data_IF_436632644324
#
_entry.id   IF_436632644324
#
_cell.length_a   1.000
_cell.length_b   1.000
_cell.length_c   1.000
_cell.angle_alpha   90.00
_cell.angle_beta   90.00
_cell.angle_gamma   90.00
#
_symmetry.space_group_name_H-M   'P 1'
#
loop_
_entity.id
_entity.type
_entity.pdbx_description
1 polymer ?
#
# COMPACT_ATOMS: atom_id res chain seq x y z
N UNK A 1 23.38 51.22 28.68
CA UNK A 1 22.53 50.42 28.05
C UNK A 1 23.05 49.07 27.10
N UNK A 2 22.31 48.28 27.87
CA UNK A 2 23.05 46.79 26.81
C UNK A 2 22.34 46.68 25.45
N UNK A 3 23.44 46.23 24.51
CA UNK A 3 22.43 46.12 23.15
C UNK A 3 21.26 45.22 23.14
N UNK A 4 20.58 45.05 22.25
CA UNK A 4 19.80 44.03 22.23
C UNK A 4 20.17 43.12 21.56
N UNK A 5 19.53 41.66 22.10
CA UNK A 5 20.09 40.33 21.72
C UNK A 5 20.09 39.91 20.29
N UNK A 6 20.47 39.26 19.25
CA UNK A 6 20.32 39.00 17.76
C UNK A 6 18.92 38.17 18.07
N UNK A 7 18.19 37.91 17.12
CA UNK A 7 16.73 37.33 16.94
C UNK A 7 17.51 36.20 16.73
N UNK A 8 16.96 34.76 17.60
CA UNK A 8 17.08 33.63 17.27
C UNK A 8 16.49 32.90 16.51
N UNK A 9 16.69 32.28 15.21
CA UNK A 9 16.37 31.18 14.43
C UNK A 9 15.17 31.48 13.04
N UNK A 10 15.89 32.18 12.86
CA UNK A 10 15.15 32.61 11.37
C UNK A 10 16.04 31.33 10.03
N UNK A 11 16.95 31.04 10.37
CA UNK A 11 17.94 30.11 9.55
C UNK A 11 17.04 28.46 9.26
N UNK A 12 16.75 28.23 10.84
CA UNK A 12 16.35 26.61 10.73
C UNK A 12 15.13 26.48 10.46
N UNK A 13 14.28 27.29 10.09
CA UNK A 13 12.96 26.96 9.58
C UNK A 13 12.83 26.52 7.77
N UNK A 14 13.41 27.59 7.48
CA UNK A 14 14.19 27.71 5.77
C UNK A 14 14.49 26.32 5.13
N UNK A 15 15.57 25.63 6.45
CA UNK A 15 16.01 23.96 5.75
C UNK A 15 14.80 23.22 6.09
N UNK A 16 13.90 23.28 7.11
CA UNK A 16 12.81 22.53 7.85
C UNK A 16 11.95 22.38 6.62
N UNK A 17 11.75 23.62 5.85
CA UNK A 17 10.48 23.46 4.90
C UNK A 17 10.87 22.82 3.31
N UNK A 18 12.45 23.32 3.05
CA UNK A 18 12.87 22.78 2.33
C UNK A 18 12.68 21.21 2.47
N UNK A 19 12.74 20.66 3.56
CA UNK A 19 13.29 18.78 3.79
C UNK A 19 11.61 18.50 3.67
N UNK A 20 10.85 19.07 3.72
CA UNK A 20 9.53 18.68 4.10
C UNK A 20 9.14 18.21 2.34
N UNK A 21 9.43 19.85 1.30
CA UNK A 21 9.20 19.71 0.15
C UNK A 21 10.08 18.69 -0.68
N UNK A 22 11.22 18.68 -0.29
CA UNK A 22 11.82 17.68 -1.20
C UNK A 22 11.19 16.24 -0.40
N UNK A 23 10.97 15.72 0.73
CA UNK A 23 10.19 14.92 0.59
C UNK A 23 8.80 14.37 0.25
N UNK A 24 8.29 15.63 0.14
CA UNK A 24 6.75 15.68 -0.61
C UNK A 24 7.24 15.07 -2.40
N UNK A 25 8.53 15.58 -2.74
CA UNK A 25 8.97 15.45 -3.93
C UNK A 25 9.03 13.91 -4.52
N UNK A 26 9.86 13.75 -3.56
CA UNK A 26 10.10 12.41 -3.02
C UNK A 26 9.12 11.03 -3.25
N UNK A 27 7.61 11.32 -2.65
CA UNK A 27 6.82 10.68 -2.05
C UNK A 27 6.04 10.16 -4.03
N UNK A 28 6.07 11.47 -4.85
CA UNK A 28 5.99 11.44 -5.85
C UNK A 28 6.55 9.90 -7.16
N UNK A 29 7.26 9.67 -6.58
CA UNK A 29 7.82 8.41 -7.20
C UNK A 29 7.41 7.30 -6.78
N UNK A 30 7.81 6.54 -7.96
CA UNK A 30 7.58 4.70 -7.66
C UNK A 30 7.59 4.33 -6.61
N UNK A 31 7.35 3.30 -6.04
CA UNK A 31 7.35 2.98 -4.43
C UNK A 31 8.87 2.10 -4.88
N UNK A 32 8.86 1.45 -5.83
CA UNK A 32 10.42 0.65 -5.45
C UNK A 32 11.44 1.57 -5.73
N UNK A 33 11.46 3.12 -6.51
CA UNK A 33 12.40 4.09 -6.63
C UNK A 33 12.75 4.54 -5.32
N UNK A 34 11.49 4.96 -5.00
CA UNK A 34 11.29 5.80 -3.62
C UNK A 34 12.23 4.85 -2.45
N UNK A 35 12.06 3.82 -2.19
CA UNK A 35 12.37 2.90 -1.24
C UNK A 35 14.30 2.54 -1.74
N UNK A 36 14.73 2.81 -2.80
CA UNK A 36 15.99 2.79 -3.03
C UNK A 36 16.72 3.53 -2.59
N UNK A 37 16.05 4.98 -3.06
CA UNK A 37 16.57 6.19 -3.05
C UNK A 37 16.26 6.35 -1.16
N UNK A 38 15.48 5.88 -0.62
CA UNK A 38 15.70 6.48 0.98
C UNK A 38 16.16 5.94 1.40
N UNK A 39 16.50 4.15 1.51
CA UNK A 39 17.65 3.51 1.88
C UNK A 39 18.75 4.17 1.88
N UNK A 40 19.48 4.43 0.11
CA UNK A 40 20.44 5.03 0.12
C UNK A 40 21.06 6.03 0.66
N UNK A 41 20.04 7.27 0.99
CA UNK A 41 19.60 8.57 1.74
C UNK A 41 19.98 8.52 3.11
N UNK A 42 19.49 7.51 3.54
CA UNK A 42 19.31 6.93 4.88
C UNK A 42 20.74 6.49 5.47
N UNK A 43 21.20 5.54 4.76
CA UNK A 43 22.75 5.01 4.57
C UNK A 43 23.45 6.15 5.04
N UNK A 44 23.59 7.14 3.90
CA UNK A 44 24.43 8.34 3.49
C UNK A 44 24.82 8.91 4.88
N UNK A 45 23.33 9.16 5.15
CA UNK A 45 23.20 10.41 6.60
C UNK A 45 23.33 9.33 7.44
N UNK A 46 23.41 8.96 7.58
CA UNK A 46 23.71 7.25 8.33
C UNK A 46 25.19 7.29 8.74
N UNK A 47 26.03 7.13 8.11
CA UNK A 47 27.42 6.98 7.87
C UNK A 47 28.06 8.19 8.21
N UNK A 48 27.65 9.55 7.86
CA UNK A 48 27.96 10.74 8.13
C UNK A 48 27.99 11.16 9.90
N UNK A 49 26.55 10.58 10.04
CA UNK A 49 25.94 10.86 11.74
C UNK A 49 27.21 10.01 12.62
N UNK A 50 27.46 8.71 11.85
CA UNK A 50 28.20 7.69 12.81
C UNK A 50 29.60 7.87 12.87
N UNK A 51 30.01 8.60 12.16
CA UNK A 51 31.25 8.66 11.24
C UNK A 51 31.81 9.96 11.05
N UNK A 52 31.60 10.76 12.00
CA UNK A 52 32.05 12.37 11.79
C UNK A 52 33.20 12.86 11.22
N UNK A 53 34.35 11.54 11.58
CA UNK A 53 35.48 11.87 11.53
C UNK A 53 36.44 11.73 10.14
N UNK A 54 35.49 10.67 9.31
CA UNK A 54 35.64 10.54 8.18
C UNK A 54 35.55 11.07 7.23
N UNK A 55 36.46 12.31 6.24
CA UNK A 55 35.98 12.88 5.10
C UNK A 55 35.40 12.41 3.92
N UNK A 56 35.88 10.71 3.82
CA UNK A 56 35.26 9.98 2.65
C UNK A 56 33.52 9.61 2.25
N UNK A 57 33.03 10.10 3.93
CA UNK A 57 31.60 9.83 4.07
C UNK A 57 31.24 11.86 3.61
N UNK A 58 31.39 12.22 3.82
CA UNK A 58 31.23 13.67 3.92
C UNK A 58 31.63 14.24 2.44
N UNK A 59 31.97 13.51 1.69
CA UNK A 59 31.91 13.85 0.00
C UNK A 59 31.40 12.49 -0.55
N UNK A 60 30.42 12.64 -1.75
CA UNK A 60 29.89 12.12 -2.49
C UNK A 60 29.47 12.62 -3.84
N UNK A 61 30.43 11.53 -4.65
CA UNK A 61 30.64 11.84 -5.91
C UNK A 61 29.14 11.34 -7.11
N UNK A 62 28.59 12.45 -7.69
CA UNK A 62 27.38 11.98 -8.30
C UNK A 62 27.57 11.05 -9.69
N UNK A 63 29.07 11.08 -10.05
CA UNK A 63 29.09 9.88 -10.82
C UNK A 63 29.37 8.68 -10.13
N UNK A 64 28.88 8.25 -8.56
CA UNK A 64 29.29 6.85 -8.04
C UNK A 64 28.13 5.94 -8.75
N UNK A 65 28.03 4.49 -8.81
CA UNK A 65 27.00 3.89 -9.40
C UNK A 65 26.18 4.17 -8.43
N UNK A 66 26.42 3.56 -7.10
CA UNK A 66 25.30 3.42 -6.17
C UNK A 66 24.33 4.96 -6.16
N UNK A 67 24.92 6.18 -6.54
CA UNK A 67 24.30 7.57 -6.58
C UNK A 67 23.57 7.76 -8.14
N UNK A 68 24.38 7.09 -9.49
CA UNK A 68 23.71 7.09 -10.75
C UNK A 68 22.71 6.34 -10.74
N UNK A 69 22.70 5.21 -10.18
CA UNK A 69 21.42 3.72 -10.42
C UNK A 69 20.03 4.17 -9.08
N UNK A 70 20.84 4.42 -7.95
CA UNK A 70 19.90 5.00 -6.96
C UNK A 70 18.87 6.31 -6.62
N UNK A 71 19.83 7.18 -7.03
CA UNK A 71 18.97 8.59 -6.67
C UNK A 71 19.52 9.42 -7.90
N UNK A 72 19.64 9.09 -9.44
CA UNK A 72 19.48 10.18 -10.36
C UNK A 72 17.92 9.62 -10.93
N UNK A 73 17.36 8.24 -10.46
CA UNK A 73 15.82 8.38 -11.25
C UNK A 73 14.52 8.84 -9.66
N UNK A 74 15.57 8.91 -8.69
CA UNK A 74 14.47 9.39 -7.42
C UNK A 74 14.78 11.38 -7.91
N UNK A 75 13.47 11.57 -8.41
CA UNK A 75 12.85 12.99 -8.13
C UNK A 75 13.11 13.38 -6.35
N UNK A 76 13.38 15.08 -6.89
CA UNK A 76 13.57 15.46 -5.05
C UNK A 76 15.08 14.72 -4.03
N UNK A 77 15.52 13.60 -4.78
CA UNK A 77 16.58 12.93 -4.03
C UNK A 77 17.77 14.31 -3.47
N UNK A 78 18.13 14.87 -4.49
CA UNK A 78 19.32 16.00 -4.52
C UNK A 78 18.97 17.03 -4.02
N UNK A 79 17.78 17.33 -3.97
CA UNK A 79 17.20 18.75 -2.92
C UNK A 79 16.84 18.21 -1.55
N UNK A 80 16.78 17.09 -1.29
CA UNK A 80 16.86 16.33 0.11
C UNK A 80 18.26 16.52 0.52
N UNK A 81 19.56 16.17 -0.34
CA UNK A 81 20.40 16.72 -0.03
C UNK A 81 20.99 17.80 0.65
N UNK A 82 20.86 18.39 -0.73
CA UNK A 82 20.84 20.27 -0.75
C UNK A 82 20.44 20.97 0.55
N UNK A 83 18.81 20.42 1.15
CA UNK A 83 18.31 20.74 2.01
C UNK A 83 18.88 20.26 3.50
N UNK A 84 19.77 18.95 3.48
CA UNK A 84 20.17 18.73 4.62
C UNK A 84 21.75 18.96 4.51
N UNK A 85 22.37 20.02 4.06
CA UNK A 85 22.99 20.53 4.11
C UNK A 85 24.42 20.54 2.99
N UNK A 86 24.16 19.55 2.58
CA UNK A 86 25.12 19.48 1.14
C UNK A 86 25.11 20.08 0.38
N UNK A 87 26.35 20.93 0.19
CA UNK A 87 26.86 21.82 -1.07
C UNK A 87 27.24 21.01 -2.54
N UNK A 88 26.80 21.20 -3.67
CA UNK A 88 27.17 20.74 -4.67
C UNK A 88 28.66 21.85 -5.09
N UNK A 89 29.59 21.11 -5.16
CA UNK A 89 30.46 21.69 -5.85
C UNK A 89 30.30 21.13 -7.45
N UNK A 90 30.33 21.62 -8.35
CA UNK A 90 30.66 21.53 -9.91
C UNK A 90 28.87 21.39 -10.40
N UNK A 91 28.46 22.80 -9.99
CA UNK A 91 26.91 21.94 -10.34
C UNK A 91 26.93 21.96 -11.75
N UNK A 92 26.21 20.95 -12.75
CA UNK A 92 25.92 20.89 -14.27
C UNK A 92 26.82 20.24 -14.59
N UNK A 93 28.07 19.34 -13.88
CA UNK A 93 28.94 18.70 -14.38
C UNK A 93 28.98 17.28 -14.00
N UNK A 94 29.31 16.15 -15.20
CA UNK A 94 29.25 14.96 -14.65
C UNK A 94 29.80 14.28 -13.38
N UNK A 95 30.51 15.00 -13.09
CA UNK A 95 32.07 15.04 -12.17
C UNK A 95 31.22 15.81 -10.79
N UNK A 96 30.38 15.91 -10.63
CA UNK A 96 29.66 17.01 -9.52
C UNK A 96 30.08 15.96 -7.76
N UNK A 97 30.76 17.37 -7.46
CA UNK A 97 30.51 16.28 -5.84
C UNK A 97 29.92 17.36 -4.46
N UNK A 98 28.68 16.38 -3.95
CA UNK A 98 28.52 16.69 -2.67
C UNK A 98 29.32 16.79 -1.83
N UNK A 99 29.42 18.02 -1.22
CA UNK A 99 30.57 18.25 0.17
C UNK A 99 29.58 18.71 1.11
N UNK A 100 29.39 17.77 2.70
CA UNK A 100 29.17 18.37 3.66
C UNK A 100 30.56 18.76 4.32
N UNK A 101 29.99 20.69 4.30
CA UNK A 101 31.20 21.87 5.41
C UNK A 101 30.61 21.23 6.77
N UNK A 102 29.67 20.45 7.60
CA UNK A 102 29.59 20.70 9.00
C UNK A 102 28.91 18.82 9.18
N UNK A 103 29.29 18.21 9.64
CA UNK A 103 29.06 16.57 9.84
C UNK A 103 28.24 16.51 10.83
N UNK A 104 27.89 17.50 11.87
CA UNK A 104 26.80 17.60 13.33
C UNK A 104 25.92 18.29 13.20
N UNK A 105 25.64 19.43 11.56
CA UNK A 105 24.44 20.11 11.47
C UNK A 105 23.31 19.87 11.98
N UNK A 106 22.19 20.61 12.75
CA UNK A 106 21.42 20.62 13.23
C UNK A 106 20.01 19.83 11.73
N UNK A 107 20.14 20.64 11.10
CA UNK A 107 19.62 20.09 9.58
C UNK A 107 19.48 18.79 8.61
N UNK A 108 20.92 18.22 9.43
CA UNK A 108 21.04 17.07 8.92
C UNK A 108 20.17 15.71 9.91
N UNK A 109 20.39 16.02 10.84
CA UNK A 109 19.94 15.17 12.02
C UNK A 109 18.09 15.06 11.94
N UNK A 110 17.68 16.20 11.73
CA UNK A 110 16.03 16.53 11.13
C UNK A 110 16.38 15.73 10.20
N UNK A 111 16.73 16.29 8.88
CA UNK A 111 16.22 15.76 7.78
C UNK A 111 16.39 14.22 8.04
N UNK A 112 17.03 13.36 8.57
CA UNK A 112 17.25 11.87 8.67
C UNK A 112 15.78 11.53 9.54
N UNK A 113 14.88 12.53 10.82
CA UNK A 113 14.26 12.25 11.62
C UNK A 113 12.81 12.19 10.88
N UNK A 114 13.23 13.63 9.45
CA UNK A 114 12.11 13.52 8.68
C UNK A 114 11.94 12.23 8.10
N UNK A 115 13.21 12.00 7.37
CA UNK A 115 12.83 10.98 6.09
C UNK A 115 12.64 9.68 6.64
N UNK A 116 13.06 9.43 7.79
CA UNK A 116 12.80 8.05 8.27
C UNK A 116 11.23 8.57 9.12
N UNK A 117 10.07 8.76 9.18
CA UNK A 117 8.91 9.53 9.79
C UNK A 117 8.10 9.33 8.32
N UNK A 118 8.57 9.79 7.23
CA UNK A 118 7.82 9.51 5.72
C UNK A 118 7.38 8.19 5.08
N UNK A 119 9.19 7.62 5.25
CA UNK A 119 9.23 6.23 5.20
C UNK A 119 8.39 5.35 6.24
N UNK A 120 8.35 5.54 7.41
CA UNK A 120 7.89 4.31 8.18
C UNK A 120 5.94 4.84 7.71
N UNK A 121 5.01 5.92 7.24
CA UNK A 121 4.65 6.40 6.88
C UNK A 121 3.70 5.63 5.69
N UNK A 122 5.38 5.76 5.22
CA UNK A 122 4.96 4.95 3.49
C UNK A 122 4.69 3.80 3.54
N UNK A 123 5.30 2.97 4.70
CA UNK A 123 5.70 1.39 4.67
C UNK A 123 4.22 0.96 5.19
N UNK A 124 4.24 1.91 6.41
CA UNK A 124 2.40 1.65 6.83
C UNK A 124 1.04 1.55 5.95
N UNK A 125 0.90 2.59 5.48
CA UNK A 125 0.46 2.45 4.28
C UNK A 125 0.50 1.40 2.88
N UNK A 126 1.59 0.96 2.68
CA UNK A 126 1.44 -0.15 1.71
C UNK A 126 1.34 -1.21 2.59
N UNK A 127 1.35 -1.67 3.84
CA UNK A 127 0.94 -2.80 4.56
C UNK A 127 -0.51 -2.58 4.48
N UNK A 128 -1.12 -1.59 4.95
CA UNK A 128 -2.49 -1.57 5.30
C UNK A 128 -3.20 -1.72 3.71
N UNK A 129 -2.80 -1.00 2.62
CA UNK A 129 -3.43 -1.83 1.53
C UNK A 129 -3.44 -3.19 0.63
N UNK A 130 -2.40 -3.98 1.12
CA UNK A 130 -2.01 -4.82 1.25
C UNK A 130 -3.22 -6.01 1.88
N UNK A 131 -3.20 -5.45 2.99
CA UNK A 131 -4.17 -6.07 3.66
C UNK A 131 -5.94 -5.72 3.38
N UNK A 132 -5.97 -4.89 3.02
CA UNK A 132 -7.44 -4.05 2.65
C UNK A 132 -7.34 -5.20 1.33
N UNK A 133 -6.54 -4.77 0.20
CA UNK A 133 -6.64 -5.95 -1.21
C UNK A 133 -6.66 -7.47 -0.51
N UNK A 134 -6.15 -8.13 0.51
CA UNK A 134 -6.37 -9.42 0.51
C UNK A 134 -8.22 -9.27 1.41
N UNK A 135 -8.79 -8.50 2.46
CA UNK A 135 -9.84 -8.68 3.11
C UNK A 135 -10.67 -8.33 2.27
N UNK A 136 -10.35 -7.38 0.99
CA UNK A 136 -11.72 -7.33 0.27
C UNK A 136 -11.37 -8.72 -0.78
N UNK A 137 -10.78 -9.40 -1.58
CA UNK A 137 -10.46 -10.36 -2.11
C UNK A 137 -11.15 -11.83 -1.07
N UNK A 138 -10.89 -11.46 0.03
CA UNK A 138 -11.45 -12.51 1.21
C UNK A 138 -13.30 -12.47 1.45
N UNK A 139 -13.61 -10.96 1.62
CA UNK A 139 -15.18 -10.53 1.54
C UNK A 139 -15.96 -10.93 -0.07
N UNK A 140 -15.21 -10.62 -0.70
CA UNK A 140 -15.77 -10.78 -2.39
C UNK A 140 -15.89 -12.58 -2.52
N UNK A 141 -14.77 -13.05 -2.01
CA UNK A 141 -14.76 -14.64 -2.23
C UNK A 141 -16.20 -15.16 -1.24
N UNK A 142 -16.39 -14.74 0.40
CA UNK A 142 -17.56 -15.01 1.29
C UNK A 142 -18.52 -14.87 0.17
N UNK A 143 -19.17 -13.59 -0.34
CA UNK A 143 -20.36 -12.74 -1.06
C UNK A 143 -20.23 -13.78 -1.94
N UNK A 144 -19.53 -14.42 -2.67
CA UNK A 144 -19.95 -15.20 -4.03
C UNK A 144 -20.03 -16.33 -3.39
N UNK A 145 -19.64 -17.25 -2.63
CA UNK A 145 -20.32 -18.10 -1.80
C UNK A 145 -21.54 -18.08 -1.12
N UNK A 146 -21.75 -17.14 -0.38
CA UNK A 146 -23.05 -17.26 -0.14
C UNK A 146 -23.92 -16.81 -1.10
N UNK A 147 -23.79 -16.62 -2.06
CA UNK A 147 -24.74 -16.13 -3.36
C UNK A 147 -24.73 -17.81 -4.05
N UNK A 148 -23.99 -18.33 -3.76
CA UNK A 148 -24.01 -19.78 -5.09
C UNK A 148 -24.79 -20.61 -3.77
N UNK A 149 -24.56 -20.46 -2.54
CA UNK A 149 -25.24 -21.31 -1.72
C UNK A 149 -26.99 -20.73 -1.58
N UNK A 150 -27.38 -19.43 -1.86
CA UNK A 150 -28.63 -19.08 -2.07
C UNK A 150 -29.23 -19.77 -2.69
N UNK A 151 -28.38 -19.73 -4.45
CA UNK A 151 -28.88 -20.12 -5.77
C UNK A 151 -29.22 -22.05 -5.19
N UNK A 152 -28.16 -22.61 -4.92
CA UNK A 152 -28.39 -23.92 -4.42
C UNK A 152 -29.62 -24.36 -3.51
N UNK A 153 -29.85 -23.48 -2.88
CA UNK A 153 -30.94 -23.33 -1.39
C UNK A 153 -31.99 -23.71 -2.70
N UNK A 154 -31.78 -22.32 -3.41
CA UNK A 154 -34.02 -22.59 -4.38
C UNK A 154 -33.67 -23.22 -5.17
N UNK A 155 -32.40 -24.16 -5.96
CA UNK A 155 -32.82 -25.16 -6.70
C UNK A 155 -33.12 -26.13 -6.04
N UNK A 156 -32.38 -26.30 -4.73
CA UNK A 156 -32.60 -27.97 -4.33
C UNK A 156 -35.01 -28.02 -3.97
N UNK A 157 -34.98 -26.42 -3.32
CA UNK A 157 -36.57 -26.38 -3.05
C UNK A 157 -37.25 -26.09 -4.48
N UNK A 158 -36.92 -26.25 -5.12
CA UNK A 158 -37.48 -26.15 -6.44
C UNK A 158 -38.01 -27.21 -7.36
N UNK A 159 -36.34 -28.22 -6.97
CA UNK A 159 -36.68 -29.51 -7.27
C UNK A 159 -37.42 -30.51 -6.68
N UNK A 160 -37.70 -30.37 -5.16
CA UNK A 160 -38.50 -30.77 -3.87
C UNK A 160 -39.76 -30.51 -4.34
N UNK A 161 -40.44 -29.31 -4.75
CA UNK A 161 -41.50 -28.58 -5.35
C UNK A 161 -42.14 -29.64 -6.25
N UNK A 162 -41.33 -29.55 -7.39
CA UNK A 162 -41.41 -30.38 -8.89
C UNK A 162 -41.69 -31.78 -8.49
N UNK A 163 -40.97 -32.43 -7.51
CA UNK A 163 -41.39 -34.24 -7.05
C UNK A 163 -42.23 -34.09 -6.00
N UNK A 164 -42.83 -33.11 -5.31
CA UNK A 164 -43.87 -33.19 -4.47
C UNK A 164 -45.10 -33.17 -5.46
N UNK A 165 -45.45 -32.47 -6.47
CA UNK A 165 -46.49 -32.15 -7.17
C UNK A 165 -46.43 -33.26 -8.17
N UNK A 166 -45.20 -33.90 -8.73
CA UNK A 166 -45.01 -35.10 -9.61
C UNK A 166 -45.78 -36.33 -8.58
N UNK A 167 -45.38 -36.11 -7.52
CA UNK A 167 -45.80 -37.66 -6.63
C UNK A 167 -47.26 -37.13 -6.38
N UNK A 168 -47.67 -36.52 -5.80
CA UNK A 168 -49.45 -36.00 -6.02
C UNK A 168 -49.99 -36.12 -7.12
N UNK A 169 -49.64 -36.34 -8.37
CA UNK A 169 -50.09 -35.90 -9.52
C UNK A 169 -50.44 -38.25 -9.79
N UNK A 170 -49.13 -38.61 -9.20
CA UNK A 170 -48.67 -40.19 -9.42
C UNK A 170 -50.06 -40.92 -8.69
N UNK A 171 -50.35 -40.00 -7.28
CA UNK A 171 -51.35 -40.45 -6.51
C UNK A 171 -52.63 -40.56 -6.79
N UNK A 172 -53.12 -39.26 -7.70
CA UNK A 172 -54.36 -38.99 -8.15
C UNK A 172 -54.73 -40.07 -9.29
N UNK A 173 -53.52 -40.66 -9.99
CA UNK A 173 -53.69 -41.71 -10.89
C UNK A 173 -54.18 -42.70 -10.48
N UNK A 174 -53.47 -43.30 -9.31
CA UNK A 174 -53.65 -44.40 -8.39
C UNK A 174 -55.05 -44.30 -8.32
N UNK A 175 -55.52 -43.29 -7.58
CA UNK A 175 -56.86 -43.36 -6.86
C UNK A 175 -57.99 -43.87 -7.54
N UNK A 176 -57.57 -42.75 -9.14
CA UNK A 176 -58.66 -43.07 -10.21
C UNK A 176 -58.79 -44.24 -10.58
N UNK A 177 -57.51 -44.95 -10.65
CA UNK A 177 -57.59 -46.39 -11.50
C UNK A 177 -57.86 -47.66 -10.22
N UNK A 178 -57.75 -47.30 -8.89
CA UNK A 178 -58.82 -47.58 -8.17
C UNK A 178 -59.85 -48.01 -8.51
N UNK A 179 -60.22 -46.55 -8.12
CA UNK A 179 -62.14 -46.29 -8.09
C UNK A 179 -62.49 -46.81 -9.18
N UNK A 180 -61.91 -46.76 -10.77
CA UNK A 180 -62.10 -47.40 -11.85
C UNK A 180 -62.53 -49.10 -11.28
N UNK A 181 -61.34 -49.56 -11.00
CA UNK A 181 -61.19 -50.93 -10.51
C UNK A 181 -62.52 -51.62 -9.43
N UNK A 182 -63.00 -50.51 -8.68
CA UNK A 182 -63.87 -50.72 -7.92
C UNK A 182 -65.29 -50.87 -8.60
N UNK A 183 -65.54 -49.69 -9.24
CA UNK A 183 -66.50 -49.48 -10.39
C UNK A 183 -66.81 -51.00 -11.44
N UNK A 184 -65.59 -51.50 -11.49
CA UNK A 184 -65.60 -52.80 -12.73
C UNK A 184 -66.20 -54.14 -11.42
N UNK A 185 -65.96 -53.84 -10.71
CA UNK A 185 -66.21 -55.01 -9.16
C UNK A 185 -67.66 -54.89 -8.88
N UNK A 186 -68.74 -54.25 -9.38
CA UNK A 186 -69.98 -53.88 -8.72
C UNK A 186 -70.65 -53.91 -9.96
N UNK A 187 -70.94 -54.89 -10.57
CA UNK A 187 -71.87 -55.28 -12.15
C UNK A 187 -72.95 -56.03 -11.85
N UNK A 188 -73.51 -56.17 -10.29
CA UNK A 188 -73.88 -57.15 -9.87
C UNK A 188 -74.96 -56.51 -8.50
N UNK A 189 -74.92 -55.54 -8.08
CA UNK A 189 -75.42 -55.30 -6.58
C UNK A 189 -77.08 -54.38 -6.94
N UNK A 190 -78.05 -55.05 -7.69
CA UNK A 190 -79.48 -54.92 -7.40
C UNK A 190 -80.51 -55.73 -7.33
N UNK A 191 -81.60 -55.70 -6.52
CA UNK A 191 -82.34 -56.73 -6.20
C UNK A 191 -83.38 -56.74 -7.27
#
# INVERSE_FOLDING_TARGET
MPPPPPPPTAGTSAHTAALEEACRILLLNDSAVFQLATETLYAILKNVVQHPGEDKYRRIRRGAKAFQEKLSNAKGAVRLLKAAGFVEEGEGTEDATFVLADPLSAPLVEAKAILKAVVKHRFEMDYKAKEEARQQENTAAAQKLAKLKEVSRQNGADAAADAAVERERLLKGLQIDREDRERQKDPWQWK
#
